data_IF_676670057882
#
_entry.id   IF_676670057882
#
_cell.length_a   1.000
_cell.length_b   1.000
_cell.length_c   1.000
_cell.angle_alpha   90.00
_cell.angle_beta   90.00
_cell.angle_gamma   90.00
#
_symmetry.space_group_name_H-M   'P 1'
#
loop_
_entity.id
_entity.type
_entity.pdbx_description
1 polymer ?
#
# COMPACT_ATOMS: atom_id res chain seq x y z
N UNK A 1 0.52 -0.77 16.71
CA UNK A 1 0.81 1.19 16.14
C UNK A 1 -0.41 1.05 15.10
N UNK A 2 -1.32 1.75 15.29
CA UNK A 2 -2.57 2.50 14.24
C UNK A 2 -1.83 3.01 13.03
N UNK A 3 -2.17 2.31 11.76
CA UNK A 3 -1.81 2.62 10.54
C UNK A 3 -2.38 4.34 10.15
N UNK A 4 -1.44 4.82 9.90
CA UNK A 4 -1.98 6.14 10.01
C UNK A 4 -1.40 6.96 7.81
N UNK A 5 -2.36 6.44 7.01
CA UNK A 5 -1.95 6.40 5.60
C UNK A 5 -2.27 7.85 5.12
N UNK A 6 -2.16 9.02 5.76
CA UNK A 6 -2.54 10.32 5.53
C UNK A 6 -0.63 11.36 5.12
N UNK A 7 0.28 10.42 6.43
CA UNK A 7 1.45 11.23 6.35
C UNK A 7 2.01 11.67 5.21
N UNK A 8 1.86 10.66 4.01
CA UNK A 8 2.78 11.06 2.61
C UNK A 8 1.92 12.21 2.16
N UNK A 9 0.73 12.07 2.19
CA UNK A 9 -0.27 12.95 1.56
C UNK A 9 -0.40 14.84 1.98
N UNK A 10 -0.12 14.85 3.51
CA UNK A 10 0.21 15.77 3.94
C UNK A 10 1.53 16.45 3.78
N UNK A 11 2.78 15.52 4.08
CA UNK A 11 4.04 16.07 3.69
C UNK A 11 4.41 16.59 1.69
N UNK A 12 3.63 16.05 1.38
CA UNK A 12 3.68 15.92 -0.48
C UNK A 12 3.14 17.42 -0.56
N UNK A 13 2.23 17.66 -0.02
CA UNK A 13 1.18 18.95 0.36
C UNK A 13 1.92 20.30 0.49
N UNK A 14 2.38 19.97 1.70
CA UNK A 14 3.32 21.12 2.63
C UNK A 14 4.34 21.17 1.74
N UNK A 15 5.36 20.20 1.06
CA UNK A 15 6.30 20.63 0.10
C UNK A 15 6.32 21.33 -1.00
N UNK A 16 4.23 21.33 -1.64
CA UNK A 16 4.25 22.00 -2.83
C UNK A 16 3.41 23.28 -2.55
N UNK A 17 3.51 23.58 -0.91
CA UNK A 17 2.98 24.74 -0.37
C UNK A 17 1.00 24.58 -0.43
N UNK A 18 0.55 23.44 -0.62
CA UNK A 18 -0.77 23.08 -0.88
C UNK A 18 -1.76 22.41 0.45
N UNK A 19 -2.64 22.24 0.29
CA UNK A 19 -3.36 21.80 1.29
C UNK A 19 -3.74 22.52 2.66
N UNK A 20 -3.21 23.48 3.01
CA UNK A 20 -3.77 24.89 4.42
C UNK A 20 -3.52 23.61 5.55
N UNK A 21 -4.71 23.89 6.13
CA UNK A 21 -4.70 23.19 7.47
C UNK A 21 -5.71 22.28 7.42
N UNK A 22 -6.27 21.56 6.57
CA UNK A 22 -7.02 20.48 6.12
C UNK A 22 -6.49 19.19 5.22
N UNK A 23 -4.87 18.90 4.52
CA UNK A 23 -4.52 18.21 3.63
C UNK A 23 -5.34 16.66 3.33
N UNK A 24 -5.55 16.32 4.25
CA UNK A 24 -6.60 15.32 3.90
C UNK A 24 -7.62 15.08 2.80
N UNK A 25 -8.07 16.26 3.37
CA UNK A 25 -9.64 16.71 2.13
C UNK A 25 -8.76 17.33 0.81
N UNK A 26 -7.47 17.82 0.76
CA UNK A 26 -7.19 18.21 -0.42
C UNK A 26 -7.00 16.89 -1.60
N UNK A 27 -7.70 18.23 -2.95
CA UNK A 27 -7.62 17.26 -4.75
C UNK A 27 -7.48 17.79 -5.39
N UNK A 28 -6.54 17.63 -6.28
CA UNK A 28 -6.02 18.59 -7.61
C UNK A 28 -7.07 18.55 -8.59
N UNK A 29 -7.27 20.08 -8.93
CA UNK A 29 -8.64 20.21 -9.79
C UNK A 29 -8.65 19.79 -11.58
N UNK A 30 -7.04 19.18 -11.46
CA UNK A 30 -6.63 18.90 -12.75
C UNK A 30 -5.06 18.72 -12.59
N UNK A 31 -5.00 17.78 -13.67
CA UNK A 31 -2.86 17.62 -13.80
C UNK A 31 -1.87 18.72 -13.11
N UNK A 32 -1.36 18.20 -12.24
CA UNK A 32 -0.52 18.97 -11.48
C UNK A 32 0.76 19.62 -12.38
N UNK A 33 0.77 19.07 -13.58
CA UNK A 33 1.73 19.04 -15.06
C UNK A 33 3.44 19.00 -14.49
N UNK A 34 3.99 19.01 -15.21
CA UNK A 34 5.79 19.31 -15.04
C UNK A 34 5.73 20.65 -13.95
N UNK A 35 5.38 21.19 -13.70
CA UNK A 35 5.96 22.44 -13.09
C UNK A 35 5.77 21.57 -11.30
N UNK A 36 4.95 21.44 -11.13
CA UNK A 36 4.39 20.48 -9.52
C UNK A 36 5.63 19.05 -9.49
N UNK A 37 5.91 18.77 -10.66
CA UNK A 37 6.75 17.81 -10.57
C UNK A 37 8.16 18.42 -9.91
N UNK A 38 8.83 19.18 -10.93
CA UNK A 38 10.03 19.64 -10.71
C UNK A 38 10.12 20.54 -9.62
N UNK A 39 9.04 21.21 -8.63
CA UNK A 39 8.92 21.86 -7.37
C UNK A 39 9.01 20.88 -6.32
N UNK A 40 8.62 19.72 -6.52
CA UNK A 40 8.44 18.70 -5.62
C UNK A 40 9.90 18.26 -5.67
N UNK A 41 10.71 18.01 -6.63
CA UNK A 41 12.10 17.68 -7.05
C UNK A 41 13.08 18.42 -6.23
N UNK A 42 12.83 19.45 -6.45
CA UNK A 42 13.83 20.46 -5.73
C UNK A 42 13.82 20.77 -3.98
N UNK A 43 12.52 20.05 -4.00
CA UNK A 43 12.18 19.78 -2.28
C UNK A 43 12.07 18.99 -1.52
N UNK A 44 12.24 17.92 -2.43
CA UNK A 44 12.56 16.64 -1.96
C UNK A 44 13.64 16.33 -0.29
N UNK A 45 14.37 17.19 -0.59
CA UNK A 45 15.51 16.85 0.87
C UNK A 45 15.54 18.08 1.66
N UNK A 46 14.18 18.91 1.73
CA UNK A 46 13.54 19.37 2.59
C UNK A 46 13.56 18.43 4.10
N UNK A 47 13.44 19.14 5.29
CA UNK A 47 13.30 18.64 6.44
C UNK A 47 11.67 17.03 6.50
N UNK A 48 11.69 16.18 6.48
CA UNK A 48 10.47 14.89 7.03
C UNK A 48 9.85 16.33 7.60
N UNK A 49 8.54 15.93 7.78
CA UNK A 49 7.39 16.41 8.67
C UNK A 49 7.23 15.41 9.92
N UNK A 50 7.15 16.62 10.62
CA UNK A 50 7.47 15.92 12.38
C UNK A 50 6.90 14.23 12.66
N UNK A 51 5.23 13.83 12.35
CA UNK A 51 5.16 12.80 12.55
C UNK A 51 5.99 11.89 11.38
N UNK A 52 6.44 11.94 10.39
CA UNK A 52 7.46 11.61 9.69
C UNK A 52 8.54 11.11 10.04
N UNK A 53 9.58 12.40 10.86
CA UNK A 53 10.54 11.97 11.37
C UNK A 53 10.09 11.47 13.06
N UNK A 54 9.33 11.48 13.57
CA UNK A 54 9.09 10.77 14.50
C UNK A 54 8.87 9.53 14.26
N UNK A 55 8.80 8.65 13.23
CA UNK A 55 8.95 7.45 12.84
C UNK A 55 10.02 6.94 12.76
N UNK A 56 10.90 7.86 12.00
CA UNK A 56 12.29 7.46 11.34
C UNK A 56 13.35 7.35 13.19
N UNK A 57 12.74 8.35 14.15
CA UNK A 57 13.63 7.99 15.78
C UNK A 57 13.07 7.03 16.03
N UNK A 58 12.13 6.43 16.07
CA UNK A 58 11.67 5.52 16.45
C UNK A 58 12.37 4.08 16.06
N UNK A 59 12.36 4.31 14.80
CA UNK A 59 13.23 3.16 14.15
C UNK A 59 14.68 3.02 14.54
N UNK A 60 15.02 4.44 14.65
CA UNK A 60 16.32 4.42 15.19
C UNK A 60 16.69 4.06 16.46
N UNK A 61 15.78 4.46 17.45
CA UNK A 61 15.66 3.90 18.96
C UNK A 61 15.56 2.45 18.68
N UNK A 62 14.42 1.88 18.28
CA UNK A 62 14.64 0.44 17.81
C UNK A 62 16.29 -0.31 17.94
N UNK A 63 16.68 0.51 16.37
CA UNK A 63 17.56 -0.19 16.32
C UNK A 63 18.63 -0.12 17.35
N UNK A 64 18.96 0.67 18.35
CA UNK A 64 20.14 0.74 18.67
C UNK A 64 19.82 0.71 20.26
N UNK A 65 18.36 0.23 20.62
CA UNK A 65 17.91 -0.07 22.26
C UNK A 65 17.77 -0.92 22.33
N UNK A 66 16.89 -2.09 21.22
CA UNK A 66 16.70 -3.38 21.25
C UNK A 66 17.09 -4.70 20.74
N UNK A 67 17.08 -5.55 20.52
CA UNK A 67 17.06 -6.90 19.79
C UNK A 67 16.12 -7.39 18.66
N UNK A 68 14.78 -6.40 18.52
CA UNK A 68 13.54 -6.10 17.40
C UNK A 68 14.15 -5.71 16.35
N UNK A 69 13.44 -6.37 14.96
CA UNK A 69 13.98 -5.85 13.57
C UNK A 69 12.96 -4.26 13.39
N UNK A 70 13.87 -3.63 13.11
CA UNK A 70 12.77 -2.32 13.18
C UNK A 70 11.90 -2.51 11.85
N UNK A 71 10.98 -1.92 11.45
CA UNK A 71 9.80 -2.37 10.37
C UNK A 71 9.11 -0.90 10.09
N UNK A 72 9.88 -0.22 9.13
CA UNK A 72 8.78 0.77 8.61
C UNK A 72 7.35 0.46 7.90
N UNK A 73 6.68 1.86 7.81
CA UNK A 73 5.34 1.64 7.30
C UNK A 73 5.02 2.67 6.11
N UNK A 74 4.60 3.02 5.26
CA UNK A 74 4.39 3.82 4.21
C UNK A 74 2.70 3.18 3.51
N UNK A 75 2.20 4.33 3.06
CA UNK A 75 1.07 4.26 2.08
C UNK A 75 2.34 3.57 0.67
N UNK A 76 1.36 3.08 -0.08
CA UNK A 76 1.66 2.54 -1.53
C UNK A 76 1.39 3.96 -2.77
N UNK A 77 2.15 3.87 -3.57
CA UNK A 77 1.48 4.63 -5.00
C UNK A 77 0.49 5.54 -5.42
N UNK A 78 0.00 3.80 -5.17
CA UNK A 78 -1.30 4.17 -5.76
C UNK A 78 -2.69 4.67 -5.07
N UNK A 79 -2.44 3.80 -3.97
CA UNK A 79 -3.37 4.50 -2.63
C UNK A 79 -2.88 5.83 -2.98
N UNK A 80 -1.97 6.29 -2.50
CA UNK A 80 -1.63 7.49 -2.63
C UNK A 80 -2.52 8.58 -3.38
N UNK A 81 -1.75 8.20 -4.74
CA UNK A 81 -2.33 8.79 -5.69
C UNK A 81 -4.33 9.03 -5.75
N UNK A 82 -4.85 7.99 -5.34
CA UNK A 82 -6.67 8.18 -5.41
C UNK A 82 -6.58 8.87 -4.34
N UNK A 83 -5.84 9.19 -3.10
CA UNK A 83 -6.63 10.18 -2.26
C UNK A 83 -5.77 11.59 -3.04
N UNK A 84 -5.36 12.35 -3.84
CA UNK A 84 -5.38 13.28 -4.47
C UNK A 84 -5.74 13.90 -5.63
N UNK A 85 -6.80 12.66 -6.40
CA UNK A 85 -7.44 12.89 -7.14
C UNK A 85 -9.37 12.61 -6.77
N UNK A 86 -10.01 13.40 -7.52
CA UNK A 86 -11.27 13.52 -7.07
C UNK A 86 -12.28 12.45 -7.54
N UNK A 87 -11.58 12.12 -8.95
CA UNK A 87 -12.25 10.57 -9.75
C UNK A 87 -10.81 9.81 -10.03
N UNK A 88 -10.25 8.94 -9.44
CA UNK A 88 -9.49 8.31 -9.80
C UNK A 88 -10.25 6.87 -11.30
N UNK A 89 -10.97 6.37 -10.46
CA UNK A 89 -11.82 5.61 -11.77
C UNK A 89 -12.02 5.19 -12.95
N UNK A 90 -12.72 6.58 -13.65
CA UNK A 90 -13.09 6.77 -14.57
C UNK A 90 -11.99 6.81 -15.92
N UNK A 91 -10.98 7.88 -15.21
CA UNK A 91 -9.67 7.65 -16.21
C UNK A 91 -8.99 6.76 -16.28
N UNK A 92 -8.98 6.04 -15.32
CA UNK A 92 -8.15 4.51 -15.36
C UNK A 92 -8.97 3.82 -16.15
N UNK A 93 -10.13 3.59 -16.33
CA UNK A 93 -11.04 2.98 -17.16
C UNK A 93 -10.66 3.42 -18.67
N UNK A 94 -10.59 4.69 -18.82
CA UNK A 94 -10.60 5.12 -20.52
C UNK A 94 -9.23 5.13 -20.88
N UNK A 95 -8.37 4.84 -19.67
CA UNK A 95 -7.10 4.30 -19.94
C UNK A 95 -6.61 2.95 -20.75
N UNK A 96 -7.89 2.27 -19.47
CA UNK A 96 -7.92 1.13 -20.32
C UNK A 96 -8.94 0.41 -21.88
N UNK A 97 -9.28 1.49 -22.49
CA UNK A 97 -9.83 1.47 -23.47
C UNK A 97 -8.35 1.67 -24.87
N UNK A 98 -7.48 2.02 -24.21
CA UNK A 98 -6.53 3.00 -24.77
C UNK A 98 -6.47 4.31 -25.07
N UNK A 99 -6.83 5.01 -24.13
CA UNK A 99 -7.33 6.63 -24.88
C UNK A 99 -5.49 7.04 -23.30
N UNK A 100 -5.21 7.80 -23.93
CA UNK A 100 -3.75 8.34 -23.51
C UNK A 100 -3.62 9.75 -22.56
N UNK A 101 -3.02 10.43 -21.83
CA UNK A 101 -2.69 11.37 -20.77
C UNK A 101 -2.66 12.24 -21.61
N UNK A 102 -2.44 12.44 -23.44
CA UNK A 102 -2.28 13.56 -24.24
C UNK A 102 -3.96 14.07 -25.06
N UNK A 103 -4.77 12.96 -24.41
CA UNK A 103 -6.32 12.91 -25.33
C UNK A 103 -7.02 13.00 -23.79
N UNK A 104 -7.27 12.92 -22.87
CA UNK A 104 -7.97 13.03 -21.69
C UNK A 104 -7.37 13.82 -20.46
N UNK A 105 -7.77 14.88 -19.97
CA UNK A 105 -6.84 15.59 -18.19
C UNK A 105 -7.21 14.84 -17.76
N UNK A 106 -8.14 14.30 -17.10
CA UNK A 106 -8.22 13.00 -16.59
C UNK A 106 -7.32 11.88 -16.25
N UNK A 107 -6.97 11.49 -17.46
CA UNK A 107 -5.48 10.30 -17.62
C UNK A 107 -4.61 11.37 -17.21
N UNK A 108 -4.09 12.28 -17.57
CA UNK A 108 -2.93 13.30 -17.12
C UNK A 108 -3.17 13.81 -15.67
N UNK A 109 -4.34 13.80 -14.81
CA UNK A 109 -4.13 14.25 -13.77
C UNK A 109 -3.71 13.06 -12.82
N UNK A 110 -4.27 11.41 -13.28
CA UNK A 110 -3.87 10.43 -12.08
C UNK A 110 -2.25 10.27 -12.75
N UNK A 111 -2.11 10.24 -13.73
CA UNK A 111 -0.66 10.14 -14.21
C UNK A 111 0.66 10.46 -13.29
N UNK A 112 0.16 12.00 -13.50
CA UNK A 112 0.86 13.26 -12.82
C UNK A 112 1.12 13.05 -11.43
N UNK A 113 -0.49 12.78 -10.81
CA UNK A 113 -0.70 12.40 -9.47
C UNK A 113 0.37 11.33 -8.90
N UNK A 114 0.18 10.54 -9.67
CA UNK A 114 0.82 9.17 -9.19
C UNK A 114 2.33 8.90 -9.53
N UNK A 115 3.18 9.98 -10.37
CA UNK A 115 4.38 10.44 -10.47
C UNK A 115 4.62 11.11 -8.76
N UNK A 116 4.56 12.05 -8.43
CA UNK A 116 3.87 12.92 -7.58
C UNK A 116 4.47 12.16 -6.35
N UNK A 117 3.01 11.05 -5.86
CA UNK A 117 3.21 9.81 -5.19
C UNK A 117 4.36 8.98 -5.21
N UNK A 118 4.64 8.66 -6.40
CA UNK A 118 6.62 7.94 -6.11
C UNK A 118 7.56 8.49 -6.00
N UNK A 119 7.61 9.79 -5.65
CA UNK A 119 8.95 10.53 -5.70
C UNK A 119 8.77 11.23 -3.72
N UNK A 120 7.65 11.60 -3.72
CA UNK A 120 7.77 11.12 -2.23
C UNK A 120 7.78 10.08 -1.15
N UNK A 121 6.64 9.24 -1.49
CA UNK A 121 7.26 7.87 -1.49
C UNK A 121 8.83 7.39 -1.13
N UNK A 122 9.15 6.93 -2.26
CA UNK A 122 10.73 6.78 -2.60
C UNK A 122 11.25 7.79 -1.46
N UNK A 123 11.34 8.96 -1.69
CA UNK A 123 12.08 9.76 -0.35
C UNK A 123 11.90 9.32 0.79
N UNK A 124 10.56 8.79 1.26
CA UNK A 124 10.03 8.77 2.73
C UNK A 124 10.99 6.88 2.84
N UNK A 125 10.86 6.34 2.10
CA UNK A 125 11.24 4.57 1.65
C UNK A 125 13.31 5.07 2.39
N UNK A 126 13.65 5.52 1.37
CA UNK A 126 14.85 5.65 1.56
C UNK A 126 15.21 6.69 3.32
N UNK A 127 14.57 7.49 3.28
CA UNK A 127 14.67 7.89 4.98
C UNK A 127 14.47 7.01 6.32
N UNK A 128 13.17 5.86 6.11
CA UNK A 128 13.07 5.30 6.85
C UNK A 128 14.12 3.71 7.24
N UNK A 129 14.55 3.63 5.92
CA UNK A 129 15.75 2.64 5.81
C UNK A 129 17.29 3.39 6.89
N UNK A 130 17.74 4.31 5.82
CA UNK A 130 18.55 5.02 6.67
C UNK A 130 18.38 5.18 8.06
N UNK A 131 17.45 5.32 8.58
CA UNK A 131 16.99 5.30 9.91
C UNK A 131 16.93 4.24 10.69
N UNK A 132 17.33 2.86 10.34
CA UNK A 132 17.75 1.48 10.42
C UNK A 132 16.48 0.76 10.06
N UNK A 133 15.74 1.10 9.45
CA UNK A 133 14.46 0.25 9.26
C UNK A 133 15.31 -0.84 8.47
N UNK A 134 14.80 -2.75 8.46
CA UNK A 134 15.02 -3.46 7.71
C UNK A 134 14.37 -4.06 6.60
N UNK A 135 12.84 -3.87 6.82
CA UNK A 135 11.94 -3.80 6.29
C UNK A 135 10.95 -2.74 6.38
N UNK A 136 10.28 -2.51 5.28
CA UNK A 136 9.19 -1.96 5.36
C UNK A 136 7.61 -1.99 4.77
N UNK A 137 6.65 -2.11 5.65
CA UNK A 137 5.12 -2.01 4.94
C UNK A 137 4.83 -1.60 4.21
N UNK A 138 4.60 -1.34 2.68
CA UNK A 138 3.82 -0.15 2.31
C UNK A 138 2.63 -1.15 1.35
N UNK A 139 1.73 -0.29 2.30
CA UNK A 139 0.44 -0.10 1.94
C UNK A 139 -0.75 0.12 0.65
N UNK A 140 -1.14 -0.99 0.16
CA UNK A 140 -1.74 -0.40 -1.57
C UNK A 140 -3.10 -0.99 -1.34
N UNK A 141 -4.13 -0.50 -0.22
CA UNK A 141 -5.14 -0.71 -0.30
C UNK A 141 -6.28 -0.61 -1.54
N UNK A 142 -6.10 0.40 -2.14
CA UNK A 142 -6.39 1.17 -3.66
C UNK A 142 -6.72 0.18 -4.46
N UNK A 143 -4.97 -1.02 -4.69
CA UNK A 143 -5.06 -1.43 -5.94
C UNK A 143 -5.64 -2.72 -6.22
N UNK A 144 -7.35 -2.67 -6.11
CA UNK A 144 -7.79 -3.57 -6.00
C UNK A 144 -9.41 -3.40 -7.19
N UNK A 145 -9.92 -4.19 -7.28
CA UNK A 145 -11.11 -4.18 -8.22
C UNK A 145 -12.15 -3.67 -8.16
N UNK A 146 -12.33 -2.36 -7.36
CA UNK A 146 -12.85 -1.23 -7.12
C UNK A 146 -12.39 0.00 -8.15
N UNK A 147 -10.99 -0.43 -8.27
CA UNK A 147 -10.36 1.18 -8.83
C UNK A 147 -9.56 0.79 -10.63
N UNK A 148 -10.08 -0.62 -10.86
CA UNK A 148 -9.32 -1.36 -12.04
C UNK A 148 -9.90 -2.42 -12.66
N UNK A 149 -10.57 -2.82 -13.30
CA UNK A 149 -11.30 -3.32 -13.94
C UNK A 149 -11.11 -4.80 -14.09
N UNK A 150 -11.24 -5.35 -13.56
CA UNK A 150 -11.10 -7.21 -14.02
C UNK A 150 -11.03 -7.65 -15.34
N UNK A 151 -12.03 -7.29 -16.18
CA UNK A 151 -12.72 -7.53 -17.03
C UNK A 151 -11.35 -7.32 -18.36
N UNK A 152 -11.18 -5.76 -17.85
CA UNK A 152 -10.18 -5.00 -18.68
C UNK A 152 -8.73 -5.18 -18.69
N UNK A 153 -8.35 -6.16 -17.01
CA UNK A 153 -7.33 -6.51 -16.98
C UNK A 153 -6.82 -7.96 -17.65
N UNK A 154 -8.01 -8.72 -17.83
CA UNK A 154 -7.98 -10.22 -17.84
C UNK A 154 -8.39 -9.77 -19.74
N UNK A 155 -8.37 -8.55 -20.60
CA UNK A 155 -8.33 -8.40 -21.90
C UNK A 155 -7.00 -7.97 -22.23
N UNK A 156 -5.90 -7.86 -21.45
CA UNK A 156 -4.54 -7.29 -21.31
C UNK A 156 -4.57 -6.05 -21.57
N UNK A 157 -5.58 -5.22 -20.63
CA UNK A 157 -5.36 -3.51 -20.99
C UNK A 157 -3.83 -3.10 -20.68
N UNK A 158 -3.37 -3.41 -19.58
CA UNK A 158 -1.96 -2.80 -18.94
C UNK A 158 -1.69 -2.30 -17.59
N UNK A 159 -3.46 -1.97 -17.64
CA UNK A 159 -3.66 -0.88 -16.29
C UNK A 159 -3.25 -0.78 -15.08
N UNK A 160 -3.48 -2.73 -14.62
CA UNK A 160 -2.58 -2.92 -13.61
C UNK A 160 -1.02 -2.98 -13.72
N UNK A 161 -0.54 -3.43 -14.65
CA UNK A 161 1.03 -3.03 -14.81
C UNK A 161 1.25 -1.28 -14.79
N UNK A 162 0.83 -0.25 -15.51
CA UNK A 162 0.91 1.02 -15.56
C UNK A 162 0.57 1.36 -14.05
N UNK A 163 -0.43 1.55 -13.84
CA UNK A 163 -0.67 2.21 -12.63
C UNK A 163 -0.62 1.90 -10.97
N UNK A 164 0.11 0.37 -10.88
CA UNK A 164 0.33 -0.16 -9.75
C UNK A 164 1.56 -0.72 -9.96
N UNK A 165 1.89 -1.68 -10.65
CA UNK A 165 3.44 -2.98 -10.97
C UNK A 165 4.64 -1.45 -11.16
N UNK A 166 4.47 -0.43 -11.91
CA UNK A 166 5.42 0.17 -12.89
C UNK A 166 5.89 1.22 -11.52
N UNK A 167 4.65 2.10 -10.84
CA UNK A 167 5.17 2.39 -9.52
C UNK A 167 5.73 2.06 -8.58
N UNK A 168 5.42 0.60 -7.88
CA UNK A 168 5.65 -0.34 -6.72
C UNK A 168 7.13 -0.92 -7.12
N UNK A 169 7.49 -1.45 -8.50
CA UNK A 169 8.76 -1.45 -8.85
C UNK A 169 9.30 -0.46 -8.34
N UNK A 170 9.63 1.30 -8.55
CA UNK A 170 9.89 2.27 -8.44
C UNK A 170 10.80 1.86 -6.96
N UNK A 171 9.98 1.85 -6.11
CA UNK A 171 9.45 2.08 -5.07
C UNK A 171 10.53 0.92 -4.07
N UNK A 172 10.05 -0.41 -5.13
CA UNK A 172 11.10 -2.15 -4.70
C UNK A 172 12.51 -0.80 -4.72
N UNK A 173 12.97 -0.54 -5.96
CA UNK A 173 14.32 -0.47 -6.33
C UNK A 173 15.39 0.60 -5.29
N UNK A 174 14.19 1.46 -4.66
CA UNK A 174 14.94 2.21 -3.40
C UNK A 174 15.19 1.36 -2.66
N UNK A 175 14.07 0.55 -2.27
CA UNK A 175 14.18 -0.77 -0.80
C UNK A 175 15.63 -0.97 -1.01
N UNK A 176 15.50 -2.05 -2.16
CA UNK A 176 17.08 -2.46 -2.71
C UNK A 176 18.13 -2.04 -2.76
N UNK A 177 18.40 -0.67 -3.02
CA UNK A 177 19.12 0.36 -3.06
C UNK A 177 19.94 0.57 -1.24
N UNK A 178 18.99 0.41 -0.17
CA UNK A 178 18.89 0.67 0.74
C UNK A 178 19.50 -0.83 1.99
N UNK A 179 19.16 -1.45 1.30
CA UNK A 179 19.15 -2.74 1.94
C UNK A 179 18.40 -3.59 2.89
N UNK A 180 16.97 -3.00 2.53
CA UNK A 180 15.41 -3.50 3.11
C UNK A 180 14.63 -3.73 2.43
N UNK A 181 13.81 -5.07 2.89
CA UNK A 181 12.78 -5.38 2.41
C UNK A 181 12.08 -5.06 2.18
N UNK A 182 11.55 -5.53 0.78
CA UNK A 182 9.48 -5.33 0.96
C UNK A 182 8.68 -6.43 2.14
N UNK A 183 7.59 -5.78 2.27
CA UNK A 183 6.30 -6.32 3.07
C UNK A 183 5.36 -5.93 2.21
N UNK A 184 4.77 -6.22 1.18
CA UNK A 184 3.44 -5.46 0.62
C UNK A 184 2.50 -6.19 1.03
N UNK A 185 1.82 -5.04 1.61
CA UNK A 185 0.14 -5.83 2.57
C UNK A 185 -1.19 -4.12 0.84
N UNK A 186 -1.99 -5.50 0.88
CA UNK A 186 -2.89 -5.30 -0.19
C UNK A 186 -4.27 -5.83 0.69
N UNK A 187 -5.42 -5.32 1.36
CA UNK A 187 -6.32 -5.64 1.89
C UNK A 187 -7.97 -5.39 1.07
N UNK A 188 -7.58 -4.97 -0.61
CA UNK A 188 -8.54 -4.92 -0.95
C UNK A 188 -9.44 -6.49 -1.75
N UNK A 189 -10.40 -6.21 -2.72
CA UNK A 189 -10.57 -7.22 -2.92
C UNK A 189 -9.70 -7.90 -4.45
N UNK A 190 -9.17 -8.58 -4.47
CA UNK A 190 -8.02 -9.17 -5.51
C UNK A 190 -8.52 -10.13 -6.59
N UNK A 191 -8.04 -10.02 -7.88
CA UNK A 191 -8.48 -11.21 -8.63
C UNK A 191 -6.97 -11.94 -8.67
N UNK A 192 -6.84 -13.56 -9.24
CA UNK A 192 -5.79 -14.08 -9.23
C UNK A 192 -4.49 -13.85 -9.67
N UNK A 193 -4.91 -13.62 -10.82
CA UNK A 193 -3.71 -12.43 -11.49
C UNK A 193 -3.42 -10.99 -11.29
N UNK A 194 -4.08 -10.26 -10.76
CA UNK A 194 -3.54 -9.35 -9.29
C UNK A 194 -2.77 -9.73 -8.33
N UNK A 195 -2.77 -10.60 -7.54
CA UNK A 195 -1.93 -11.50 -7.04
C UNK A 195 -1.02 -11.64 -7.31
N UNK A 196 -0.71 -12.54 -8.33
CA UNK A 196 0.36 -13.46 -9.03
C UNK A 196 1.34 -12.09 -9.38
N UNK A 197 0.44 -11.09 -10.33
CA UNK A 197 1.81 -9.70 -10.11
C UNK A 197 2.34 -9.22 -9.30
N UNK A 198 1.39 -8.96 -8.32
CA UNK A 198 2.16 -8.78 -6.54
C UNK A 198 3.07 -9.50 -6.27
N UNK A 199 2.98 -10.76 -6.46
CA UNK A 199 3.83 -11.48 -5.90
C UNK A 199 4.73 -11.67 -7.03
N UNK A 200 5.32 -10.95 -8.27
CA UNK A 200 5.66 -10.67 -9.37
C UNK A 200 7.18 -10.34 -8.94
N UNK A 201 6.62 -8.97 -8.12
CA UNK A 201 7.65 -8.15 -6.81
C UNK A 201 8.36 -8.84 -6.38
N UNK A 202 8.31 -9.59 -6.20
CA UNK A 202 9.28 -11.03 -4.53
C UNK A 202 9.50 -10.08 -3.79
N UNK A 203 8.26 -9.42 -2.70
CA UNK A 203 8.30 -9.00 -1.88
C UNK A 203 8.65 -10.48 -0.37
N UNK A 204 9.67 -10.19 0.52
CA UNK A 204 9.86 -10.81 1.47
C UNK A 204 8.47 -11.30 2.20
N UNK A 205 7.59 -10.63 2.07
CA UNK A 205 6.21 -10.76 2.94
C UNK A 205 5.16 -10.22 1.85
N UNK A 206 4.41 -11.27 1.86
CA UNK A 206 2.55 -10.63 1.11
C UNK A 206 1.40 -10.74 2.04
N UNK A 207 0.58 -9.46 2.35
CA UNK A 207 -0.33 -9.63 3.26
C UNK A 207 -1.16 -9.19 2.47
N UNK A 208 -2.68 -10.24 2.27
CA UNK A 208 -3.79 -9.99 1.93
C UNK A 208 -4.61 -10.02 2.61
N UNK A 209 -6.11 -9.63 2.42
CA UNK A 209 -7.18 -9.26 3.12
C UNK A 209 -8.15 -10.48 2.59
N UNK A 210 -8.91 -10.54 3.68
CA UNK A 210 -10.08 -11.77 4.14
C UNK A 210 -10.88 -12.47 2.80
N UNK A 211 -10.89 -11.30 1.73
CA UNK A 211 -11.43 -11.47 0.72
C UNK A 211 -10.66 -12.85 -0.21
N UNK A 212 -9.54 -13.49 0.35
CA UNK A 212 -8.29 -14.19 -0.24
C UNK A 212 -8.50 -15.57 0.22
N UNK A 213 -7.98 -16.86 0.05
CA UNK A 213 -8.06 -18.22 0.13
C UNK A 213 -6.92 -18.21 0.55
N UNK A 214 -5.85 -17.90 1.56
CA UNK A 214 -4.28 -18.19 1.10
C UNK A 214 -3.75 -19.73 0.92
N UNK A 215 -4.37 -20.21 1.25
CA UNK A 215 -3.61 -21.70 0.86
C UNK A 215 -4.19 -21.92 -0.54
N UNK A 216 -4.97 -21.51 -1.19
CA UNK A 216 -5.43 -21.39 -2.61
C UNK A 216 -4.38 -20.46 -3.31
N UNK A 217 -4.11 -19.56 -2.58
CA UNK A 217 -3.11 -18.66 -3.58
C UNK A 217 -1.68 -19.12 -2.75
N UNK A 218 -1.41 -19.75 -2.23
CA UNK A 218 -0.31 -19.98 -1.98
C UNK A 218 0.61 -20.96 -3.37
N UNK A 219 -0.70 -21.06 -4.57
CA UNK A 219 -0.08 -21.76 -5.83
C UNK A 219 0.57 -20.83 -6.53
N UNK A 220 0.13 -18.92 -6.41
CA UNK A 220 0.36 -17.61 -7.18
C UNK A 220 1.52 -17.16 -6.69
N UNK A 221 1.72 -17.54 -5.36
CA UNK A 221 3.16 -17.09 -5.05
C UNK A 221 4.12 -17.89 -4.75
N UNK A 222 5.79 -17.32 -5.02
CA UNK A 222 6.52 -18.33 -4.80
C UNK A 222 7.22 -18.64 -3.46
N UNK A 223 7.59 -19.33 -2.67
CA UNK A 223 7.91 -20.55 -1.42
C UNK A 223 8.75 -19.20 -0.85
N UNK A 224 9.33 -18.06 -1.49
CA UNK A 224 10.34 -17.23 -1.13
C UNK A 224 9.64 -16.10 -0.48
N UNK A 225 8.08 -15.75 -0.94
CA UNK A 225 7.50 -15.40 -0.52
C UNK A 225 6.65 -15.62 0.95
N UNK A 226 6.84 -15.43 1.71
CA UNK A 226 5.77 -15.02 2.79
C UNK A 226 4.40 -14.54 3.00
N UNK A 227 3.61 -15.56 3.35
CA UNK A 227 2.21 -15.34 3.07
C UNK A 227 2.12 -14.90 4.50
N UNK A 228 1.33 -13.66 4.65
CA UNK A 228 0.69 -13.23 6.14
C UNK A 228 -0.56 -13.00 5.99
N UNK A 229 -1.63 -13.10 6.88
CA UNK A 229 -2.81 -12.76 7.09
C UNK A 229 -3.95 -14.06 7.87
N UNK A 230 -4.77 -14.20 7.17
CA UNK A 230 -6.02 -12.80 7.24
C UNK A 230 -6.92 -13.20 7.66
N UNK A 231 -7.14 -13.53 9.04
CA UNK A 231 -8.47 -13.19 9.73
C UNK A 231 -9.43 -11.62 9.70
N UNK A 232 -10.53 -12.04 9.40
CA UNK A 232 -10.96 -10.57 9.32
C UNK A 232 -11.63 -9.33 10.63
N UNK A 233 -10.37 -8.90 10.85
CA UNK A 233 -9.96 -7.70 11.50
C UNK A 233 -11.41 -6.67 11.78
N UNK A 234 -11.70 -6.44 10.55
CA UNK A 234 -12.74 -5.78 9.78
C UNK A 234 -14.05 -5.84 10.95
N UNK A 235 -14.07 -6.73 11.01
CA UNK A 235 -15.67 -7.33 12.16
C UNK A 235 -15.00 -7.69 13.46
N UNK A 236 -14.12 -7.42 13.71
CA UNK A 236 -13.44 -7.57 15.74
C UNK A 236 -14.37 -7.10 16.61
N UNK A 237 -14.60 -5.69 15.92
CA UNK A 237 -15.84 -4.99 17.00
C UNK A 237 -16.78 -5.54 17.36
N UNK A 238 -17.80 -6.41 17.00
CA UNK A 238 -19.08 -7.19 17.80
C UNK A 238 -18.84 -8.68 17.58
N UNK A 239 -19.82 -8.99 18.53
CA UNK A 239 -19.87 -10.45 18.56
C UNK A 239 -20.84 -11.32 17.64
N UNK A 240 -21.74 -9.63 17.35
CA UNK A 240 -22.83 -9.89 15.97
C UNK A 240 -22.25 -10.44 14.83
N UNK A 241 -21.18 -9.23 14.55
CA UNK A 241 -20.83 -9.43 13.32
C UNK A 241 -19.45 -11.26 13.42
N UNK A 242 -19.33 -11.19 14.72
CA UNK A 242 -18.06 -12.70 14.66
C UNK A 242 -18.06 -12.85 16.42
N UNK A 243 -17.57 -13.87 16.25
CA UNK A 243 -17.69 -14.49 17.75
C UNK A 243 -16.38 -15.00 18.24
N UNK A 244 -15.32 -14.81 19.21
CA UNK A 244 -13.94 -15.62 19.56
C UNK A 244 -14.05 -16.66 19.11
N UNK A 245 -15.12 -17.67 19.38
CA UNK A 245 -14.97 -19.13 18.91
C UNK A 245 -15.12 -19.41 17.39
N UNK A 246 -15.39 -18.29 16.58
CA UNK A 246 -15.72 -17.89 15.04
C UNK A 246 -14.04 -17.90 14.68
N UNK A 247 -13.39 -17.25 15.33
CA UNK A 247 -12.16 -16.57 14.95
C UNK A 247 -11.01 -17.69 15.33
N UNK A 248 -11.15 -18.37 16.12
CA UNK A 248 -10.66 -19.29 16.64
C UNK A 248 -10.39 -20.75 16.01
N UNK A 249 -11.81 -20.66 15.15
CA UNK A 249 -12.11 -21.92 14.78
C UNK A 249 -11.43 -21.52 12.61
N UNK A 250 -11.27 -20.32 12.47
CA UNK A 250 -11.06 -19.77 11.33
C UNK A 250 -9.17 -20.13 11.62
N UNK A 251 -8.88 -19.93 12.69
CA UNK A 251 -7.23 -19.30 13.09
C UNK A 251 -6.79 -20.66 12.60
N UNK A 252 -7.38 -21.83 13.47
CA UNK A 252 -7.14 -22.92 13.22
C UNK A 252 -7.19 -24.25 11.81
N UNK A 253 -8.44 -23.46 11.26
CA UNK A 253 -8.12 -24.16 9.81
C UNK A 253 -7.62 -23.61 9.22
N UNK A 254 -7.19 -22.41 9.04
CA UNK A 254 -6.24 -21.31 8.29
C UNK A 254 -4.57 -21.79 8.69
N UNK A 255 -4.01 -22.38 10.17
CA UNK A 255 -3.13 -22.63 10.06
C UNK A 255 -2.60 -24.35 9.65
N UNK A 256 -4.33 -25.13 9.71
CA UNK A 256 -3.85 -26.41 9.33
C UNK A 256 -4.33 -26.54 7.88
N UNK A 257 -4.76 -25.76 6.95
CA UNK A 257 -4.58 -26.03 5.37
C UNK A 257 -3.57 -25.25 5.12
N UNK A 258 -2.41 -24.09 5.43
CA UNK A 258 -1.35 -23.44 5.52
C UNK A 258 -0.48 -24.18 5.47
N UNK A 259 -0.38 -25.59 6.76
CA UNK A 259 0.74 -26.35 6.76
C UNK A 259 0.46 -27.73 6.00
N UNK A 260 -0.90 -28.15 5.74
CA UNK A 260 -1.41 -28.99 4.26
C UNK A 260 -0.57 -28.97 3.07
N UNK A 261 -0.84 -27.56 2.68
CA UNK A 261 0.32 -27.01 1.32
C UNK A 261 1.39 -26.67 1.79
N UNK A 262 2.16 -26.38 2.64
CA UNK A 262 3.74 -26.19 3.12
C UNK A 262 4.29 -25.04 2.66
N UNK A 263 3.50 -24.09 2.27
CA UNK A 263 3.80 -22.48 1.78
C UNK A 263 4.62 -21.81 2.95
N UNK A 264 5.17 -20.94 3.19
CA UNK A 264 5.80 -20.17 4.17
C UNK A 264 4.49 -19.33 4.36
N UNK A 265 4.37 -19.17 6.20
CA UNK A 265 3.31 -18.73 6.46
C UNK A 265 3.22 -17.92 7.93
N UNK A 266 2.42 -16.57 7.95
CA UNK A 266 2.42 -16.39 9.55
C UNK A 266 0.53 -15.83 9.67
N UNK A 267 0.60 -16.43 10.38
CA UNK A 267 -1.00 -16.11 11.10
C UNK A 267 -1.28 -14.71 11.75
N UNK A 268 -2.16 -13.89 11.00
CA UNK A 268 -2.29 -12.20 11.65
C UNK A 268 -3.49 -11.82 11.24
N UNK A 269 -3.96 -10.58 11.19
CA UNK A 269 -5.29 -10.30 10.65
C UNK A 269 -4.89 -9.77 9.69
N UNK A 270 -6.29 -9.31 8.95
CA UNK A 270 -6.44 -8.95 7.24
C UNK A 270 -5.83 -7.44 7.31
N UNK A 271 -6.22 -6.61 8.26
CA UNK A 271 -5.99 -5.27 8.41
C UNK A 271 -6.02 -5.20 9.78
N UNK A 272 -6.19 -3.73 9.99
CA UNK A 272 -6.31 -3.00 11.36
C UNK A 272 -7.74 -3.44 12.07
N UNK A 273 -8.35 -3.48 13.18
CA UNK A 273 -8.92 -3.44 13.84
C UNK A 273 -9.68 -2.56 14.05
N UNK A 274 -11.28 -2.13 13.70
CA UNK A 274 -12.10 -1.20 13.75
C UNK A 274 -12.46 -1.04 14.85
N UNK A 275 -11.99 0.76 15.21
CA UNK A 275 -12.61 1.23 16.25
C UNK A 275 -14.03 1.76 16.09
N UNK A 276 -14.99 1.38 17.04
CA UNK A 276 -16.35 1.09 16.43
C UNK A 276 -16.75 1.87 18.42
N UNK A 277 -17.47 2.95 18.66
CA UNK A 277 -17.59 3.60 19.56
C UNK A 277 -18.77 2.58 20.33
N UNK A 278 -18.48 2.45 21.72
CA UNK A 278 -19.21 1.13 22.18
C UNK A 278 -18.70 0.05 22.38
N UNK A 279 -17.61 -0.51 21.56
CA UNK A 279 -16.84 -1.81 21.28
C UNK A 279 -15.72 -1.89 21.75
N UNK A 280 -15.31 -0.45 22.64
CA UNK A 280 -13.89 -0.68 23.35
C UNK A 280 -13.80 -2.11 24.48
N UNK A 281 -13.93 -3.02 24.09
CA UNK A 281 -13.48 -4.33 25.24
C UNK A 281 -12.44 -4.74 25.02
#
# INVERSE_FOLDING_TARGET
PVMNLELEQAHLLALLGLGGDQPATYRFQGAPGDQALQMLHDRLDQPLSEPMQALCDALSWLRDHTTLVPVGMCIGPFSLMTKLVSDPITPIALAGMGLSAAEDEGIAAVTDNLALAVAVITRYVEAQAAAGARAIVLCEPAANVVYLSPKQIEQGSGIFDTFVMEPLLRVKHALMGADADLILHDCGELTDGMVASLASLDPAVLSLGSSRVLWEDARLVPNTTVLFGNLPSKRFFSDAEITVEQVEDMGAELLARMRQVGHPFVLGSECDVLSVPGCEH
#
